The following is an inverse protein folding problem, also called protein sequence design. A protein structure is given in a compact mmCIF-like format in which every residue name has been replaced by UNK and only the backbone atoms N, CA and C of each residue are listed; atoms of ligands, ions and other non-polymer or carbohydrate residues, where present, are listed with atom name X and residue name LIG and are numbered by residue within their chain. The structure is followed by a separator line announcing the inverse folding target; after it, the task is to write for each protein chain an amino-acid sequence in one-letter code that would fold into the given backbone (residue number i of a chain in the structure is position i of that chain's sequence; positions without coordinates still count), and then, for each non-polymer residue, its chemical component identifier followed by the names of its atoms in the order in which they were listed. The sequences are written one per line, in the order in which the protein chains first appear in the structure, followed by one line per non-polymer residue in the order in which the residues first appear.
data_IF_133921948195
#
_entry.id   IF_133921948195
#
_cell.length_a   1.000
_cell.length_b   1.000
_cell.length_c   1.000
_cell.angle_alpha   90.00
_cell.angle_beta   90.00
_cell.angle_gamma   90.00
#
_symmetry.space_group_name_H-M   'P 1'
#
loop_
_entity.id
_entity.type
_entity.pdbx_description
1 polymer ?
#
# COMPACT_ATOMS: atom_id res chain seq x y z
N UNK A 1 0.49 -1.87 -47.06
CA UNK A 1 -0.38 -2.80 -46.14
C UNK A 1 -0.18 -2.29 -44.80
N UNK A 2 -1.24 -1.66 -44.42
CA UNK A 2 -1.92 -0.81 -43.38
C UNK A 2 -2.42 -2.12 -42.07
N UNK A 3 -2.41 -2.78 -41.40
CA UNK A 3 -3.39 -3.32 -40.42
C UNK A 3 -4.07 -2.68 -39.63
N UNK A 4 -5.21 -3.07 -39.88
CA UNK A 4 -6.31 -2.40 -38.97
C UNK A 4 -6.50 -3.15 -37.72
N UNK A 5 -5.94 -2.45 -36.70
CA UNK A 5 -6.33 -3.18 -35.47
C UNK A 5 -7.37 -3.08 -34.86
N UNK A 6 -8.25 -4.26 -35.00
CA UNK A 6 -9.71 -4.00 -34.57
C UNK A 6 -9.63 -4.50 -32.92
N UNK A 7 -9.69 -3.15 -32.20
CA UNK A 7 -10.54 -3.18 -30.75
C UNK A 7 -11.89 -3.62 -30.89
N UNK A 8 -11.89 -4.80 -30.06
CA UNK A 8 -12.96 -5.83 -30.10
C UNK A 8 -13.37 -4.94 -28.09
N UNK A 9 -13.96 -4.19 -28.74
CA UNK A 9 -14.99 -3.99 -27.62
C UNK A 9 -16.10 -4.61 -27.12
N UNK A 10 -15.65 -5.87 -25.89
CA UNK A 10 -16.54 -6.68 -25.26
C UNK A 10 -17.48 -5.39 -24.55
N UNK A 11 -18.26 -5.12 -25.15
CA UNK A 11 -19.86 -4.49 -24.48
C UNK A 11 -20.15 -5.50 -23.48
N UNK A 12 -19.68 -5.15 -22.15
CA UNK A 12 -20.64 -6.05 -21.20
C UNK A 12 -22.41 -5.66 -21.16
N UNK A 13 -23.73 -6.47 -21.63
CA UNK A 13 -24.59 -6.53 -21.67
C UNK A 13 -24.87 -6.14 -19.80
N UNK A 14 -24.74 -4.62 -19.47
CA UNK A 14 -25.56 -4.34 -18.47
C UNK A 14 -26.91 -4.69 -18.23
N UNK A 15 -27.28 -5.66 -17.82
CA UNK A 15 -28.37 -6.48 -17.54
C UNK A 15 -29.36 -5.45 -16.22
N UNK A 16 -30.14 -4.68 -16.96
CA UNK A 16 -31.04 -3.97 -16.34
C UNK A 16 -32.46 -3.87 -16.00
N UNK A 17 -33.37 -3.67 -15.10
CA UNK A 17 -34.83 -3.53 -14.97
C UNK A 17 -35.21 -3.21 -15.95
N UNK A 18 -36.88 -3.45 -16.68
CA UNK A 18 -37.67 -3.30 -17.61
C UNK A 18 -38.84 -2.99 -17.40
N UNK A 19 -39.01 -1.36 -17.41
CA UNK A 19 -39.76 -1.00 -16.95
C UNK A 19 -41.08 -0.68 -18.29
N UNK A 20 -41.98 -1.63 -18.48
CA UNK A 20 -42.98 -1.40 -19.52
C UNK A 20 -44.00 -0.30 -18.81
N UNK A 21 -44.15 1.02 -19.89
CA UNK A 21 -45.24 1.86 -20.08
C UNK A 21 -46.72 1.77 -20.47
N UNK A 22 -47.42 2.13 -20.12
CA UNK A 22 -48.93 2.07 -20.25
C UNK A 22 -48.89 2.16 -22.01
N UNK A 23 -48.07 3.64 -22.98
CA UNK A 23 -47.84 3.78 -23.70
C UNK A 23 -47.32 3.18 -24.84
N UNK A 24 -46.37 2.00 -24.63
CA UNK A 24 -46.35 1.42 -25.17
C UNK A 24 -44.47 1.37 -25.39
N UNK A 25 -43.84 2.29 -24.28
CA UNK A 25 -42.19 2.59 -24.22
C UNK A 25 -42.23 1.68 -23.58
N UNK A 26 -40.85 0.92 -23.43
CA UNK A 26 -40.09 0.00 -22.37
C UNK A 26 -38.71 0.93 -21.86
N UNK A 27 -38.57 1.04 -20.74
CA UNK A 27 -37.38 1.66 -20.17
C UNK A 27 -36.58 0.84 -19.16
N UNK A 28 -34.83 0.53 -20.00
CA UNK A 28 -33.60 -0.37 -19.58
C UNK A 28 -33.38 0.72 -18.46
N UNK A 29 -33.34 0.69 -16.71
CA UNK A 29 -32.77 1.25 -15.86
C UNK A 29 -32.45 0.53 -14.69
N UNK A 30 -32.01 0.94 -13.61
CA UNK A 30 -32.38 0.00 -12.58
C UNK A 30 -33.10 1.10 -11.53
N UNK A 31 -33.89 0.71 -10.89
CA UNK A 31 -35.39 1.04 -10.36
C UNK A 31 -34.36 0.77 -8.65
N UNK A 32 -34.42 2.58 -8.51
CA UNK A 32 -33.86 3.00 -6.92
C UNK A 32 -34.68 2.83 -6.05
N UNK A 33 -35.99 3.28 -6.05
CA UNK A 33 -37.13 3.16 -5.45
C UNK A 33 -38.50 2.91 -5.95
N UNK A 34 -39.46 2.39 -5.41
CA UNK A 34 -40.89 2.30 -5.34
C UNK A 34 -41.77 2.76 -3.96
N UNK A 35 -42.42 3.81 -4.14
CA UNK A 35 -43.47 4.22 -2.79
C UNK A 35 -44.56 4.08 -3.30
N UNK A 36 -45.00 3.18 -4.06
CA UNK A 36 -46.17 3.32 -4.53
C UNK A 36 -47.12 4.38 -5.31
N UNK A 37 -46.68 5.28 -5.45
CA UNK A 37 -46.96 6.71 -6.26
C UNK A 37 -46.13 6.66 -7.25
N UNK A 38 -44.60 6.90 -7.19
CA UNK A 38 -43.81 7.00 -7.93
C UNK A 38 -42.66 5.84 -7.83
N UNK A 39 -42.37 5.61 -9.29
CA UNK A 39 -40.86 5.14 -9.04
C UNK A 39 -40.01 5.50 -9.99
N UNK A 40 -38.66 5.95 -9.28
CA UNK A 40 -37.40 6.12 -9.71
C UNK A 40 -36.45 5.31 -10.24
N UNK A 41 -36.53 5.67 -11.75
CA UNK A 41 -35.57 4.93 -12.41
C UNK A 41 -34.56 5.14 -13.15
N UNK A 42 -33.42 4.82 -12.26
CA UNK A 42 -31.47 5.45 -13.17
C UNK A 42 -31.35 4.26 -15.13
N UNK A 43 -31.04 5.68 -15.69
CA UNK A 43 -31.06 5.04 -16.85
C UNK A 43 -29.61 5.49 -17.55
N UNK A 44 -28.87 4.97 -17.87
CA UNK A 44 -27.94 5.79 -18.66
C UNK A 44 -27.04 6.92 -18.56
N UNK A 45 -28.62 7.36 -18.96
CA UNK A 45 -27.84 9.22 -19.40
C UNK A 45 -28.54 10.31 -17.98
N UNK A 46 -29.36 9.77 -16.85
CA UNK A 46 -30.19 10.17 -15.53
C UNK A 46 -30.59 9.36 -15.00
N UNK A 47 -31.30 10.06 -13.87
CA UNK A 47 -32.57 9.44 -12.95
C UNK A 47 -33.53 10.06 -13.43
N UNK A 48 -34.72 9.61 -13.65
CA UNK A 48 -36.00 10.02 -13.67
C UNK A 48 -36.96 9.36 -12.37
N UNK A 49 -38.00 10.06 -12.33
CA UNK A 49 -39.56 9.73 -12.00
C UNK A 49 -40.12 9.51 -12.74
N UNK A 50 -40.72 8.01 -12.61
CA UNK A 50 -42.27 7.78 -13.37
C UNK A 50 -43.61 7.73 -12.59
N UNK A 51 -45.01 7.90 -12.75
CA UNK A 51 -45.77 7.56 -12.10
C UNK A 51 -46.51 6.38 -12.41
N UNK A 52 -46.73 5.74 -10.88
CA UNK A 52 -47.18 4.12 -10.86
C UNK A 52 -48.45 3.88 -11.92
N UNK A 53 -49.19 5.20 -11.99
CA UNK A 53 -50.56 4.74 -12.90
C UNK A 53 -50.03 4.78 -14.53
N UNK A 54 -48.75 5.26 -14.54
CA UNK A 54 -48.24 5.15 -16.02
C UNK A 54 -47.64 3.69 -16.41
N UNK A 55 -47.16 3.13 -15.39
CA UNK A 55 -46.53 2.04 -15.72
C UNK A 55 -47.27 0.32 -16.12
N UNK A 56 -46.97 -0.33 -16.59
CA UNK A 56 -47.77 -1.73 -17.27
C UNK A 56 -47.33 -2.97 -16.03
N UNK A 57 -46.18 -2.85 -16.11
CA UNK A 57 -45.25 -3.59 -15.42
C UNK A 57 -43.81 -3.29 -15.13
N UNK A 58 -43.14 -4.05 -14.19
CA UNK A 58 -41.78 -3.72 -13.65
C UNK A 58 -41.18 -5.31 -13.89
N UNK A 59 -40.14 -5.51 -14.59
CA UNK A 59 -39.32 -6.89 -14.86
C UNK A 59 -38.10 -6.37 -14.04
N UNK A 60 -38.23 -6.78 -12.66
CA UNK A 60 -36.51 -6.41 -11.69
C UNK A 60 -36.23 -8.01 -11.93
N UNK A 61 -34.85 -7.25 -12.33
CA UNK A 61 -33.54 -8.24 -12.59
C UNK A 61 -33.41 -9.13 -11.14
N UNK A 62 -33.22 -10.27 -10.84
CA UNK A 62 -32.44 -10.54 -9.77
C UNK A 62 -31.45 -10.27 -9.32
N UNK A 63 -31.19 -9.96 -8.31
CA UNK A 63 -30.54 -9.44 -7.47
C UNK A 63 -29.31 -10.69 -7.15
N UNK A 64 -27.96 -10.50 -7.04
CA UNK A 64 -27.14 -11.63 -6.94
C UNK A 64 -27.26 -12.42 -5.56
N UNK A 65 -28.03 -11.70 -4.81
CA UNK A 65 -28.65 -12.68 -3.78
C UNK A 65 -29.44 -13.37 -4.33
N UNK A 66 -30.80 -13.17 -4.98
CA UNK A 66 -31.78 -14.01 -5.28
C UNK A 66 -31.21 -15.07 -6.23
N UNK A 67 -30.37 -14.87 -7.32
CA UNK A 67 -29.35 -15.66 -8.09
C UNK A 67 -29.03 -16.89 -7.20
N UNK A 68 -28.15 -16.17 -6.22
CA UNK A 68 -27.59 -17.24 -5.48
C UNK A 68 -28.51 -18.19 -4.81
N UNK A 69 -29.49 -17.52 -3.88
CA UNK A 69 -30.51 -18.39 -3.46
C UNK A 69 -31.54 -19.55 -4.10
N UNK A 70 -31.41 -18.69 -6.00
CA UNK A 70 -32.13 -20.24 -6.66
C UNK A 70 -31.17 -21.26 -6.90
N UNK A 71 -29.42 -20.28 -7.14
CA UNK A 71 -28.29 -21.32 -7.42
C UNK A 71 -28.51 -22.63 -6.31
N UNK A 72 -28.83 -22.14 -5.30
CA UNK A 72 -28.67 -22.78 -3.68
C UNK A 72 -29.74 -23.86 -3.61
N UNK A 73 -30.68 -24.05 -4.08
CA UNK A 73 -32.10 -24.62 -3.63
C UNK A 73 -31.98 -25.78 -5.25
N UNK A 74 -31.12 -25.67 -6.04
CA UNK A 74 -31.22 -26.35 -7.15
C UNK A 74 -29.89 -27.55 -6.96
N UNK A 75 -29.06 -27.13 -5.85
CA UNK A 75 -27.83 -27.47 -5.66
C UNK A 75 -27.33 -28.31 -5.17
N UNK A 76 -27.07 -29.69 -5.61
CA UNK A 76 -26.52 -31.01 -4.74
C UNK A 76 -25.31 -30.17 -4.11
N UNK A 77 -25.46 -30.52 -2.85
CA UNK A 77 -24.25 -30.25 -1.35
C UNK A 77 -23.61 -31.21 -1.34
N UNK A 78 -23.52 -32.27 -2.10
CA UNK A 78 -22.73 -33.43 -1.42
C UNK A 78 -21.83 -32.98 -2.97
N UNK A 79 -22.18 -32.61 -3.83
CA UNK A 79 -21.00 -32.63 -5.07
C UNK A 79 -20.06 -31.51 -4.69
N UNK A 80 -18.68 -31.50 -4.72
CA UNK A 80 -17.98 -30.74 -4.44
C UNK A 80 -17.34 -29.92 -5.95
N UNK A 81 -17.60 -30.16 -7.00
CA UNK A 81 -17.53 -29.80 -8.16
C UNK A 81 -18.75 -28.47 -8.05
N UNK A 82 -19.82 -29.20 -8.22
CA UNK A 82 -20.82 -28.45 -7.83
C UNK A 82 -20.62 -27.07 -7.11
N UNK A 83 -20.37 -27.02 -5.73
CA UNK A 83 -20.08 -26.37 -4.61
C UNK A 83 -19.08 -25.41 -4.94
N UNK A 84 -17.94 -25.71 -5.94
CA UNK A 84 -17.12 -24.97 -6.37
C UNK A 84 -17.18 -24.06 -7.39
N UNK A 85 -18.13 -24.82 -8.56
CA UNK A 85 -18.55 -24.26 -9.67
C UNK A 85 -19.78 -22.57 -9.19
N UNK A 86 -20.61 -23.16 -7.98
CA UNK A 86 -21.02 -22.01 -7.16
C UNK A 86 -19.97 -20.69 -6.39
N UNK A 87 -19.06 -21.51 -5.69
CA UNK A 87 -18.48 -20.34 -5.23
C UNK A 87 -17.37 -19.20 -5.98
N UNK A 88 -17.16 -20.39 -6.91
CA UNK A 88 -16.42 -19.29 -8.51
C UNK A 88 -17.63 -18.32 -8.90
N UNK A 89 -18.33 -18.64 -9.29
CA UNK A 89 -19.69 -17.56 -9.89
C UNK A 89 -19.87 -16.57 -8.48
N UNK A 90 -19.89 -17.06 -7.14
CA UNK A 90 -19.82 -15.70 -5.84
C UNK A 90 -18.81 -15.16 -5.53
N UNK A 91 -17.62 -15.53 -6.37
CA UNK A 91 -16.48 -14.51 -6.22
C UNK A 91 -16.80 -13.41 -7.37
N UNK A 92 -16.79 -14.01 -8.39
CA UNK A 92 -17.82 -12.93 -9.59
C UNK A 92 -18.47 -11.99 -9.30
N UNK A 93 -19.47 -12.37 -8.28
CA UNK A 93 -20.59 -11.28 -7.82
C UNK A 93 -20.09 -10.74 -6.30
N UNK A 94 -18.82 -10.42 -5.91
CA UNK A 94 -18.47 -9.88 -4.91
C UNK A 94 -19.22 -10.62 -3.70
N UNK A 95 -19.39 -11.59 -3.77
CA UNK A 95 -20.03 -12.30 -2.42
C UNK A 95 -19.12 -13.27 -1.76
N UNK A 96 -17.99 -12.58 -1.52
CA UNK A 96 -16.78 -13.51 -0.84
C UNK A 96 -17.29 -14.43 0.38
N UNK A 97 -17.79 -13.82 1.43
CA UNK A 97 -17.82 -14.82 2.45
C UNK A 97 -18.93 -15.77 1.95
N UNK A 98 -19.52 -15.99 0.99
CA UNK A 98 -20.73 -17.26 1.00
C UNK A 98 -19.53 -17.93 0.09
N UNK A 99 -18.63 -17.15 -0.84
CA UNK A 99 -17.85 -17.86 -1.65
C UNK A 99 -16.95 -18.83 -0.89
N UNK A 100 -16.63 -18.26 -0.15
CA UNK A 100 -15.14 -18.90 0.93
C UNK A 100 -16.09 -20.01 1.89
N UNK A 101 -17.25 -20.05 2.29
CA UNK A 101 -18.19 -21.09 3.18
C UNK A 101 -18.24 -22.64 1.99
N UNK A 102 -18.45 -22.24 0.41
CA UNK A 102 -18.97 -23.30 -0.44
C UNK A 102 -17.43 -23.63 -0.72
N UNK A 103 -16.23 -23.15 -0.92
CA UNK A 103 -15.27 -23.53 -1.75
C UNK A 103 -14.45 -24.37 -0.45
N UNK A 104 -14.39 -24.11 0.76
CA UNK A 104 -14.30 -24.45 2.14
C UNK A 104 -14.55 -26.07 1.92
N UNK A 105 -16.34 -26.28 1.71
CA UNK A 105 -17.13 -27.40 1.78
C UNK A 105 -16.52 -28.14 0.48
N UNK A 106 -16.21 -27.45 -0.32
CA UNK A 106 -15.89 -28.45 -1.53
C UNK A 106 -14.37 -28.91 -1.51
N UNK A 107 -13.48 -28.59 -0.82
CA UNK A 107 -12.65 -28.95 -0.89
C UNK A 107 -12.28 -29.89 0.63
N UNK A 108 -13.45 -30.06 1.76
CA UNK A 108 -13.95 -30.99 2.57
C UNK A 108 -14.34 -32.49 1.96
N UNK A 109 -15.30 -32.28 0.87
CA UNK A 109 -15.77 -33.02 -0.02
C UNK A 109 -14.72 -34.12 -0.98
N UNK A 110 -13.96 -33.23 -1.91
CA UNK A 110 -12.87 -33.96 -1.87
C UNK A 110 -11.78 -33.03 -2.07
N UNK A 111 -10.87 -33.66 -1.08
CA UNK A 111 -9.11 -33.18 -0.90
C UNK A 111 -8.44 -33.36 -1.95
N UNK A 112 -8.88 -34.04 -2.64
CA UNK A 112 -8.06 -34.68 -3.89
C UNK A 112 -7.96 -33.23 -5.18
N UNK A 113 -9.13 -32.82 -5.03
CA UNK A 113 -9.42 -31.34 -6.05
C UNK A 113 -8.60 -30.50 -5.79
N UNK A 114 -8.09 -29.94 -7.14
CA UNK A 114 -7.15 -28.39 -7.08
C UNK A 114 -8.34 -27.51 -6.87
N UNK A 115 -8.78 -27.21 -7.23
CA UNK A 115 -9.70 -26.66 -7.78
C UNK A 115 -10.20 -25.60 -6.71
N UNK A 116 -10.59 -25.92 -5.63
CA UNK A 116 -10.93 -24.84 -4.64
C UNK A 116 -10.02 -24.85 -3.58
N UNK A 117 -9.30 -25.56 -3.45
CA UNK A 117 -7.51 -24.95 -2.65
C UNK A 117 -7.28 -23.60 -3.84
N UNK A 118 -7.11 -23.53 -4.93
CA UNK A 118 -6.73 -22.43 -5.68
C UNK A 118 -7.53 -21.45 -5.85
N UNK A 119 -8.37 -21.94 -5.50
CA UNK A 119 -9.62 -20.68 -5.48
C UNK A 119 -9.28 -20.06 -4.42
N UNK A 120 -9.43 -20.59 -3.29
CA UNK A 120 -9.22 -19.85 -1.59
C UNK A 120 -8.18 -19.31 -1.61
N UNK A 121 -6.55 -20.17 -2.55
CA UNK A 121 -5.20 -19.42 -2.94
C UNK A 121 -5.57 -18.14 -3.16
N UNK A 122 -5.96 -17.93 -4.30
CA UNK A 122 -6.43 -16.74 -5.06
C UNK A 122 -7.10 -15.54 -4.23
N UNK A 123 -7.95 -15.89 -3.13
CA UNK A 123 -8.43 -14.62 -2.24
C UNK A 123 -7.54 -14.72 -1.20
N UNK A 124 -6.36 -14.91 -0.87
CA UNK A 124 -5.68 -15.06 0.73
C UNK A 124 -6.38 -15.85 1.46
N UNK A 125 -6.56 -16.95 1.25
CA UNK A 125 -6.86 -17.96 1.86
C UNK A 125 -6.02 -19.15 2.33
N UNK A 126 -5.08 -19.65 3.61
CA UNK A 126 -4.69 -20.58 3.31
C UNK A 126 -4.93 -21.88 4.15
N UNK A 127 -4.85 -22.74 3.92
CA UNK A 127 -4.83 -24.20 4.83
C UNK A 127 -3.49 -24.75 5.95
N UNK A 128 -4.04 -24.81 6.95
CA UNK A 128 -3.08 -25.21 8.38
C UNK A 128 -3.92 -25.75 9.03
N UNK A 129 -3.54 -27.20 9.28
CA UNK A 129 -3.87 -28.77 8.59
C UNK A 129 -5.24 -28.97 8.35
N UNK A 130 -6.02 -28.82 8.80
CA UNK A 130 -7.57 -29.47 8.45
C UNK A 130 -8.59 -27.93 8.45
N UNK A 131 -7.90 -27.07 8.84
CA UNK A 131 -8.42 -25.83 8.62
C UNK A 131 -8.03 -24.94 7.71
N UNK A 132 -9.28 -24.02 7.33
CA UNK A 132 -8.35 -22.59 6.53
C UNK A 132 -8.83 -21.13 6.98
N UNK A 133 -7.57 -20.55 7.03
CA UNK A 133 -7.51 -19.29 7.83
C UNK A 133 -7.27 -18.02 7.04
N UNK A 134 -7.95 -17.27 7.09
CA UNK A 134 -7.41 -15.99 6.32
C UNK A 134 -6.12 -15.50 6.28
N UNK A 135 -5.44 -14.74 5.47
CA UNK A 135 -3.89 -14.07 5.29
C UNK A 135 -3.75 -13.89 6.72
N UNK A 136 -3.82 -13.00 7.00
CA UNK A 136 -3.93 -12.15 8.43
C UNK A 136 -3.43 -13.13 9.60
N UNK A 137 -4.32 -13.90 9.99
CA UNK A 137 -4.11 -15.48 10.55
C UNK A 137 -3.15 -16.18 10.71
N UNK A 138 -3.23 -17.05 9.31
CA UNK A 138 -2.00 -17.61 9.12
C UNK A 138 -0.71 -17.36 9.06
N UNK A 139 -0.26 -15.63 8.64
CA UNK A 139 0.88 -15.23 8.67
C UNK A 139 1.38 -14.74 10.32
N UNK A 140 0.32 -14.21 10.71
CA UNK A 140 0.38 -13.89 12.21
C UNK A 140 0.71 -14.86 12.67
N UNK A 141 0.41 -15.77 12.81
CA UNK A 141 0.40 -16.91 13.64
C UNK A 141 1.57 -17.86 13.55
N UNK A 142 2.29 -17.59 12.55
CA UNK A 142 3.81 -18.39 12.24
C UNK A 142 4.87 -17.07 12.15
N UNK A 143 4.24 -16.01 13.13
CA UNK A 143 5.80 -14.97 13.45
C UNK A 143 5.86 -13.63 12.44
N UNK A 144 5.45 -13.93 10.94
CA UNK A 144 5.75 -13.31 10.13
C UNK A 144 4.94 -11.68 10.35
N UNK A 145 5.46 -10.98 9.85
CA UNK A 145 5.38 -9.33 10.35
C UNK A 145 5.09 -8.54 9.10
N UNK A 146 3.78 -7.72 9.22
CA UNK A 146 3.75 -7.00 8.24
C UNK A 146 4.70 -5.64 8.71
N UNK A 147 5.68 -5.01 7.14
CA UNK A 147 6.10 -4.24 7.07
C UNK A 147 6.07 -3.85 6.01
N UNK A 148 5.53 -2.09 5.66
CA UNK A 148 5.34 -1.69 4.16
C UNK A 148 4.90 -2.51 3.04
N UNK A 149 3.71 -2.52 3.71
CA UNK A 149 2.73 -4.06 3.15
C UNK A 149 2.89 -4.94 2.26
N UNK A 150 4.29 -5.35 2.84
CA UNK A 150 4.24 -6.71 2.63
C UNK A 150 4.52 -7.45 3.90
N UNK A 151 3.88 -9.32 3.81
CA UNK A 151 4.69 -9.90 5.12
C UNK A 151 6.43 -10.37 5.09
N UNK A 152 6.99 -9.97 6.06
CA UNK A 152 8.28 -10.65 6.30
C UNK A 152 8.73 -11.33 6.94
N UNK A 153 9.28 -12.76 6.85
CA UNK A 153 9.42 -13.67 7.70
C UNK A 153 10.08 -13.55 8.88
N UNK A 154 10.23 -13.89 10.12
CA UNK A 154 10.75 -13.04 11.09
C UNK A 154 12.04 -13.12 11.11
N UNK A 155 12.39 -14.06 10.24
CA UNK A 155 14.08 -13.66 10.42
C UNK A 155 15.09 -12.61 9.37
N UNK A 156 14.32 -12.47 8.51
CA UNK A 156 14.39 -11.32 7.35
C UNK A 156 13.71 -9.71 8.61
N UNK A 157 12.84 -10.10 8.95
CA UNK A 157 12.38 -8.76 9.69
C UNK A 157 13.51 -8.63 10.71
N UNK A 158 14.31 -9.74 11.78
CA UNK A 158 15.31 -9.33 12.61
C UNK A 158 16.66 -9.10 11.90
N UNK A 159 17.15 -9.33 10.84
CA UNK A 159 18.02 -8.95 9.64
C UNK A 159 17.89 -7.88 9.76
N UNK A 160 17.09 -7.32 9.10
CA UNK A 160 16.63 -6.01 8.23
C UNK A 160 16.80 -5.16 9.08
N UNK A 161 16.24 -5.39 10.74
CA UNK A 161 16.15 -4.25 12.05
C UNK A 161 17.62 -4.07 12.44
N UNK A 162 18.50 -5.40 12.21
CA UNK A 162 19.64 -5.36 12.91
C UNK A 162 20.80 -4.69 11.55
N UNK A 163 20.52 -4.59 10.42
CA UNK A 163 21.37 -3.59 9.79
C UNK A 163 20.76 -1.80 9.93
N UNK A 164 19.45 -1.61 10.58
CA UNK A 164 19.03 0.02 10.38
C UNK A 164 19.83 -0.26 11.43
N UNK A 165 20.19 -0.45 12.48
CA UNK A 165 20.45 -0.79 14.07
C UNK A 165 21.91 -0.21 13.71
N UNK A 166 22.86 -1.33 13.31
CA UNK A 166 24.13 -1.29 12.48
C UNK A 166 24.49 0.11 12.07
N UNK A 167 23.31 0.71 10.96
CA UNK A 167 23.92 1.97 10.37
C UNK A 167 23.43 3.21 11.21
N UNK A 168 22.73 3.02 12.21
CA UNK A 168 22.54 4.04 13.22
C UNK A 168 23.78 4.04 14.02
N UNK A 169 24.33 3.12 14.60
CA UNK A 169 25.17 3.09 15.52
C UNK A 169 26.82 3.65 14.53
N UNK A 170 26.98 3.23 13.50
CA UNK A 170 27.75 3.53 12.71
C UNK A 170 27.96 4.56 12.51
N UNK A 171 26.81 5.60 12.18
CA UNK A 171 26.79 6.95 11.95
C UNK A 171 26.97 7.58 13.59
N UNK A 172 26.75 7.14 14.49
CA UNK A 172 27.14 7.98 15.50
C UNK A 172 28.22 8.14 16.09
N UNK A 173 28.88 6.38 15.68
CA UNK A 173 30.39 6.31 16.22
C UNK A 173 31.09 7.35 14.86
N UNK A 174 30.82 7.31 13.73
CA UNK A 174 32.00 8.09 12.99
C UNK A 174 31.52 9.65 13.12
N UNK A 175 30.15 10.20 13.67
CA UNK A 175 29.66 11.59 14.19
C UNK A 175 30.81 11.70 15.81
N UNK A 176 30.98 11.13 16.26
CA UNK A 176 31.58 11.14 17.24
C UNK A 176 33.60 11.24 17.20
N UNK A 177 34.04 9.84 15.82
CA UNK A 177 34.92 10.15 15.64
C UNK A 177 35.23 11.71 15.28
N UNK A 178 34.50 12.44 14.29
CA UNK A 178 34.83 13.96 13.65
C UNK A 178 34.76 14.50 14.76
N UNK A 179 33.81 14.77 15.69
CA UNK A 179 34.03 15.59 16.75
C UNK A 179 35.38 15.43 17.52
N UNK A 180 35.85 14.50 18.00
CA UNK A 180 36.63 14.76 18.69
C UNK A 180 37.97 14.97 18.27
N UNK A 181 37.97 14.52 16.35
CA UNK A 181 39.11 15.03 15.86
C UNK A 181 39.32 16.58 15.73
N UNK A 182 38.14 17.40 15.45
CA UNK A 182 38.10 18.60 15.42
C UNK A 182 38.83 19.33 16.75
N UNK A 183 38.14 18.64 17.80
CA UNK A 183 38.20 19.00 19.21
C UNK A 183 39.59 19.58 19.19
N UNK A 184 40.40 18.05 19.02
CA UNK A 184 41.71 17.94 19.07
C UNK A 184 42.80 18.50 18.19
N UNK A 185 42.21 18.78 17.18
CA UNK A 185 42.97 20.44 15.91
C UNK A 185 42.59 21.35 16.05
N UNK A 186 41.45 21.91 16.69
CA UNK A 186 41.16 23.44 18.01
C UNK A 186 42.17 23.41 18.62
N UNK A 187 42.57 22.24 19.98
CA UNK A 187 43.17 22.57 20.65
C UNK A 187 44.83 22.76 20.56
N UNK A 188 45.54 21.55 18.88
CA UNK A 188 46.61 22.17 18.62
C UNK A 188 46.58 23.44 18.44
N UNK A 189 45.79 24.22 17.60
CA UNK A 189 45.87 25.74 16.77
C UNK A 189 45.96 26.66 17.72
N UNK A 190 45.40 26.36 19.13
CA UNK A 190 45.32 27.17 20.17
C UNK A 190 46.68 26.89 21.19
N UNK A 191 47.36 25.65 21.22
CA UNK A 191 48.55 25.54 21.97
C UNK A 191 49.36 26.03 20.76
N UNK A 192 50.17 26.38 19.33
CA UNK A 192 50.49 26.87 18.48
C UNK A 192 50.44 28.48 18.89
N UNK A 193 49.22 28.69 18.38
CA UNK A 193 48.52 30.39 18.83
C UNK A 193 49.13 30.99 19.86
N UNK A 194 49.38 29.78 21.28
CA UNK A 194 49.64 30.63 22.18
C UNK A 194 51.15 30.36 21.97
N UNK A 195 51.83 29.63 21.79
CA UNK A 195 53.23 29.50 21.66
C UNK A 195 53.89 30.81 20.91
N UNK A 196 53.33 31.01 19.62
CA UNK A 196 53.87 32.47 19.08
C UNK A 196 53.51 33.78 19.33
N UNK A 197 52.52 33.46 20.50
CA UNK A 197 52.21 34.90 21.32
C UNK A 197 53.47 34.38 22.36
N UNK A 198 53.90 33.76 23.01
CA UNK A 198 54.93 33.72 23.75
C UNK A 198 56.10 34.03 23.46
N UNK A 199 56.49 33.39 22.02
CA UNK A 199 57.88 33.83 21.08
C UNK A 199 57.92 35.26 21.11
N UNK A 200 56.81 35.68 20.69
CA UNK A 200 56.55 37.26 20.99
C UNK A 200 56.73 38.42 21.62
N UNK A 201 56.52 37.72 22.83
CA UNK A 201 56.67 38.35 24.09
C UNK A 201 58.09 38.55 24.49
N UNK A 202 58.66 37.15 24.02
CA UNK A 202 59.50 37.06 24.44
C UNK A 202 61.21 37.54 23.88
N UNK A 203 60.93 37.70 22.48
CA UNK A 203 61.61 38.84 21.41
C UNK A 203 61.38 40.15 21.59
N UNK A 204 60.36 40.54 21.98
CA UNK A 204 59.95 41.97 22.20
C UNK A 204 60.75 43.52 22.67
N UNK A 205 61.60 43.11 24.33
CA UNK A 205 62.53 43.22 24.17
C UNK A 205 64.16 43.57 23.30
N UNK A 206 64.19 42.44 22.60
CA UNK A 206 65.40 42.97 21.93
C UNK A 206 64.61 43.63 20.44
N UNK A 207 63.93 43.48 20.05
CA UNK A 207 62.87 43.73 18.85
C UNK A 207 62.99 45.52 19.06
N UNK A 208 62.58 45.85 20.52
CA UNK A 208 62.26 47.10 21.00
C UNK A 208 63.75 47.91 20.81
N UNK A 209 64.70 46.86 21.60
CA UNK A 209 65.95 47.73 21.75
C UNK A 209 66.62 47.67 20.46
N UNK A 210 66.58 46.74 19.21
CA UNK A 210 67.15 46.36 18.30
C UNK A 210 66.08 47.87 17.19
N UNK A 211 65.31 48.53 17.46
CA UNK A 211 64.52 49.29 16.64
C UNK A 211 65.00 50.92 16.96
N UNK A 212 65.29 51.05 18.71
CA UNK A 212 65.42 52.25 18.92
C UNK A 212 67.11 52.53 18.63
N UNK A 213 68.05 51.13 18.42
CA UNK A 213 69.15 51.80 17.66
C UNK A 213 69.31 51.72 16.56
N UNK A 214 68.25 51.59 15.62
CA UNK A 214 68.12 51.88 14.19
C UNK A 214 67.47 53.60 14.34
N UNK A 215 66.75 53.81 15.26
CA UNK A 215 66.07 55.52 15.08
C UNK A 215 67.77 55.95 15.01
N UNK A 216 68.65 55.53 16.41
CA UNK A 216 69.65 56.83 17.10
C UNK A 216 70.49 56.91 16.08
N UNK A 217 70.83 55.77 15.48
CA UNK A 217 71.50 55.61 14.27
C UNK A 217 71.08 56.42 12.77
N UNK A 218 69.80 56.38 12.34
CA UNK A 218 69.42 57.50 11.84
C UNK A 218 69.37 59.12 11.95
N UNK A 219 69.15 59.25 13.58
CA UNK A 219 69.35 60.63 14.10
C UNK A 219 70.54 61.33 14.01
N UNK A 220 71.54 60.59 14.07
CA UNK A 220 72.94 60.56 13.85
C UNK A 220 73.34 61.12 12.54
N UNK A 221 73.25 60.08 11.97
CA UNK A 221 73.07 60.36 9.95
C UNK A 221 72.92 61.49 9.32
N UNK A 222 71.54 61.66 9.80
CA UNK A 222 71.13 63.19 9.62
C UNK A 222 71.79 64.97 10.19
N UNK A 223 72.85 64.57 11.26
CA UNK A 223 73.47 64.93 11.88
C UNK A 223 75.14 65.44 11.14
N UNK A 224 75.26 64.71 10.54
CA UNK A 224 76.59 64.48 10.37
C UNK A 224 76.64 65.58 8.69
#
# INVERSE_FOLDING_TARGET
MRAFLACLLLAGAAVADLVTMKDGRVLEGDVLSDDGTTVRLRMRLGTINIRKDEIVSIEEKATPEEEYEERLRGLDRQDAKALLELGEWLLTKKMTRQAIDHLIEADRLDPAAEGPRAALGRIGWHKAGDEWQDENTWYLGRGWTRWEGRWIHPVEYSWRLSQQVLKLLNTRVEATRVRRGNAAAAKRRQEETVGRLTDLVDRGPRLLSSADAEIDRRAAEERA
#
